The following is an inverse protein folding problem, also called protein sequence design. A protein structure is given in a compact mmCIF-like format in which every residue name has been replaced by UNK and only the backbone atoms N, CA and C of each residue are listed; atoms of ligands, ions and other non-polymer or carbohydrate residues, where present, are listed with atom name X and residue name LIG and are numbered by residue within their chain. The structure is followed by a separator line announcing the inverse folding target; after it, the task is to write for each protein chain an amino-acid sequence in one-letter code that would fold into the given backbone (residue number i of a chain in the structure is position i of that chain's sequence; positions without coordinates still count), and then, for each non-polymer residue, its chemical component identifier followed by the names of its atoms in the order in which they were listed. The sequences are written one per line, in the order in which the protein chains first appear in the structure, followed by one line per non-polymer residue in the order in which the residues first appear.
data_IF_063354345286
#
_entry.id   IF_063354345286
#
_cell.length_a   1.000
_cell.length_b   1.000
_cell.length_c   1.000
_cell.angle_alpha   90.00
_cell.angle_beta   90.00
_cell.angle_gamma   90.00
#
_symmetry.space_group_name_H-M   'P 1'
#
loop_
_entity.id
_entity.type
_entity.pdbx_description
1 polymer ?
#
# COMPACT_ATOMS: atom_id res chain seq x y z
N UNK A 1 -10.05 -1.82 -36.67
CA UNK A 1 -9.81 -2.34 -35.60
C UNK A 1 -10.13 -3.62 -34.74
N UNK A 2 -8.81 -4.28 -34.80
CA UNK A 2 -8.71 -5.34 -33.84
C UNK A 2 -8.65 -5.36 -32.67
N UNK A 3 -9.08 -6.47 -31.57
CA UNK A 3 -8.19 -6.68 -30.54
C UNK A 3 -6.84 -6.06 -30.30
N UNK A 4 -6.24 -7.36 -31.51
CA UNK A 4 -4.98 -6.98 -31.40
C UNK A 4 -4.15 -5.23 -31.98
N UNK A 5 -5.04 -4.44 -31.79
CA UNK A 5 -4.33 -3.21 -32.93
C UNK A 5 -4.35 -2.49 -30.95
N UNK A 6 -5.48 -2.95 -30.17
CA UNK A 6 -5.41 -2.11 -28.90
C UNK A 6 -4.50 -3.13 -28.30
N UNK A 7 -4.11 -4.08 -28.02
CA UNK A 7 -3.17 -4.93 -27.22
C UNK A 7 -1.92 -4.28 -27.58
N UNK A 8 -1.60 -3.79 -29.06
CA UNK A 8 -0.48 -3.14 -29.40
C UNK A 8 -0.18 -1.79 -28.80
N UNK A 9 -1.59 -0.64 -28.79
CA UNK A 9 -1.45 0.49 -28.16
C UNK A 9 -0.97 0.25 -26.67
N UNK A 10 -1.63 -0.87 -26.04
CA UNK A 10 -1.42 -1.17 -24.60
C UNK A 10 0.38 -1.53 -24.41
N UNK A 11 0.61 -2.53 -24.89
CA UNK A 11 1.68 -2.78 -25.55
C UNK A 11 3.02 -1.62 -24.92
N UNK A 12 2.91 -0.54 -26.25
CA UNK A 12 3.64 0.37 -26.23
C UNK A 12 3.42 1.21 -25.04
N UNK A 13 2.40 1.72 -24.28
CA UNK A 13 2.00 2.29 -23.23
C UNK A 13 2.80 1.39 -21.84
N UNK A 14 2.54 0.56 -21.82
CA UNK A 14 3.48 -0.64 -20.73
C UNK A 14 4.99 -0.31 -20.87
N UNK A 15 5.28 -0.69 -22.24
CA UNK A 15 6.83 -0.19 -22.55
C UNK A 15 7.48 1.40 -22.04
N UNK A 16 6.24 2.35 -22.72
CA UNK A 16 6.56 3.43 -21.60
C UNK A 16 6.95 4.12 -20.52
N UNK A 17 5.86 2.54 -19.75
CA UNK A 17 5.87 3.29 -18.04
C UNK A 17 7.10 2.35 -17.52
N UNK A 18 6.99 0.95 -18.50
CA UNK A 18 8.34 0.29 -17.77
C UNK A 18 9.68 0.94 -17.70
N UNK A 19 10.11 1.72 -19.26
CA UNK A 19 11.09 2.19 -19.33
C UNK A 19 11.46 3.70 -19.35
N UNK A 20 10.66 4.62 -19.02
CA UNK A 20 10.57 5.90 -18.52
C UNK A 20 10.87 6.60 -20.09
N UNK A 21 10.95 5.53 -21.50
CA UNK A 21 10.70 6.14 -23.10
C UNK A 21 9.86 5.31 -23.82
N UNK A 22 9.94 6.37 -24.96
CA UNK A 22 9.06 5.24 -26.31
C UNK A 22 10.03 4.43 -26.85
N UNK A 23 9.00 3.28 -27.32
CA UNK A 23 9.55 2.32 -27.95
C UNK A 23 10.41 2.83 -29.08
N UNK A 24 9.46 3.92 -29.91
CA UNK A 24 9.99 4.59 -31.50
C UNK A 24 9.68 5.91 -31.03
N UNK A 25 10.91 6.49 -31.95
CA UNK A 25 10.93 7.73 -32.03
C UNK A 25 11.52 8.33 -33.52
N UNK A 26 11.17 9.37 -33.83
CA UNK A 26 12.00 9.77 -35.02
C UNK A 26 11.77 11.29 -35.13
N UNK A 27 12.62 11.83 -36.06
CA UNK A 27 12.30 13.32 -36.35
C UNK A 27 11.03 13.52 -37.38
N UNK A 28 11.17 12.60 -38.48
CA UNK A 28 9.67 12.98 -38.89
C UNK A 28 8.62 12.31 -39.06
N UNK A 29 7.60 12.90 -39.46
CA UNK A 29 6.11 11.01 -39.21
C UNK A 29 6.23 10.12 -39.79
N UNK A 30 6.97 10.48 -41.44
CA UNK A 30 7.20 9.25 -42.32
C UNK A 30 8.21 8.04 -41.61
N UNK A 31 9.39 9.02 -40.83
CA UNK A 31 9.91 7.84 -40.22
C UNK A 31 9.58 7.23 -38.96
N UNK A 32 8.48 7.90 -38.26
CA UNK A 32 7.94 7.20 -36.99
C UNK A 32 6.95 6.25 -37.36
N UNK A 33 6.42 6.39 -38.49
CA UNK A 33 5.60 5.24 -39.02
C UNK A 33 6.42 4.19 -40.04
N UNK A 34 7.18 5.06 -40.36
CA UNK A 34 8.23 3.36 -40.61
C UNK A 34 9.05 2.79 -39.38
N UNK A 35 9.46 3.20 -38.45
CA UNK A 35 9.62 2.51 -37.27
C UNK A 35 8.63 1.90 -36.72
N UNK A 36 7.67 1.93 -36.02
CA UNK A 36 6.09 1.20 -36.06
C UNK A 36 6.17 0.40 -36.76
N UNK A 37 6.16 0.63 -37.75
CA UNK A 37 6.19 -1.13 -39.21
C UNK A 37 7.07 -1.53 -39.21
N UNK A 38 8.18 -1.39 -38.72
CA UNK A 38 9.55 -2.42 -39.48
C UNK A 38 10.75 -2.60 -37.89
N UNK A 39 10.54 -1.84 -37.32
CA UNK A 39 11.61 -1.88 -36.12
C UNK A 39 11.33 -2.14 -35.06
N UNK A 40 11.97 -3.06 -34.73
CA UNK A 40 11.73 -3.79 -33.35
C UNK A 40 12.54 -3.13 -32.18
N UNK A 41 11.33 -2.89 -31.07
CA UNK A 41 11.74 -2.21 -30.10
C UNK A 41 12.97 -2.32 -29.43
N UNK A 42 13.26 -1.84 -28.86
CA UNK A 42 14.73 -2.25 -27.84
C UNK A 42 14.32 -2.74 -26.18
N UNK A 43 14.64 -4.23 -26.08
CA UNK A 43 13.96 -4.95 -25.28
C UNK A 43 13.65 -3.87 -23.84
N UNK A 44 12.89 -3.94 -22.63
CA UNK A 44 12.86 -3.10 -21.97
C UNK A 44 13.82 -3.67 -20.91
N UNK A 45 14.14 -4.55 -20.88
CA UNK A 45 15.37 -5.46 -19.76
C UNK A 45 16.74 -5.14 -20.57
N UNK A 46 17.17 -4.70 -21.37
CA UNK A 46 18.13 -3.86 -22.11
C UNK A 46 18.31 -2.24 -20.95
N UNK A 47 17.15 -1.82 -20.91
CA UNK A 47 17.24 -0.40 -20.24
C UNK A 47 17.07 -0.38 -19.06
N UNK A 48 16.58 -1.53 -18.19
CA UNK A 48 15.95 -1.25 -17.07
C UNK A 48 16.29 -3.01 -16.59
N UNK A 49 17.65 -3.36 -16.74
CA UNK A 49 17.80 -4.90 -15.77
C UNK A 49 17.43 -5.35 -14.64
N UNK A 50 16.86 -4.39 -13.89
CA UNK A 50 15.88 -4.80 -13.06
C UNK A 50 14.48 -5.31 -12.89
N UNK A 51 14.09 -5.16 -14.61
CA UNK A 51 12.66 -5.66 -14.57
C UNK A 51 12.81 -6.83 -15.18
N UNK A 52 11.35 -8.28 -14.39
CA UNK A 52 11.21 -9.23 -14.36
C UNK A 52 11.07 -9.45 -16.19
N UNK A 53 11.77 -10.86 -16.35
CA UNK A 53 12.12 -11.35 -17.81
C UNK A 53 10.20 -11.77 -18.21
N UNK A 54 9.64 -11.81 -17.39
CA UNK A 54 8.07 -12.03 -17.83
C UNK A 54 7.62 -10.85 -18.34
N UNK A 55 7.51 -9.53 -17.88
CA UNK A 55 7.20 -8.38 -18.00
C UNK A 55 8.09 -8.18 -19.34
N UNK A 56 9.08 -8.41 -19.81
CA UNK A 56 9.94 -7.73 -20.61
C UNK A 56 9.44 -8.72 -22.01
N UNK A 57 9.12 -10.02 -21.56
CA UNK A 57 8.53 -11.03 -22.76
C UNK A 57 6.85 -10.56 -23.27
N UNK A 58 6.03 -9.93 -22.24
CA UNK A 58 4.77 -9.76 -22.23
C UNK A 58 4.71 -8.68 -23.46
N UNK A 59 5.45 -7.83 -23.15
CA UNK A 59 5.48 -6.35 -23.72
C UNK A 59 6.28 -6.51 -25.01
N UNK A 60 7.45 -7.45 -25.31
CA UNK A 60 7.62 -7.49 -26.69
C UNK A 60 6.71 -8.20 -27.54
N UNK A 61 5.88 -9.46 -26.64
CA UNK A 61 5.19 -10.16 -27.39
C UNK A 61 3.56 -9.45 -27.72
N UNK A 62 3.04 -7.87 -27.01
CA UNK A 62 2.40 -7.21 -26.93
C UNK A 62 2.38 -6.20 -28.77
N UNK A 63 4.01 -5.76 -28.97
CA UNK A 63 4.25 -5.03 -29.72
C UNK A 63 5.02 -5.85 -31.17
N UNK A 64 4.84 -7.04 -30.90
CA UNK A 64 5.37 -7.48 -32.54
C UNK A 64 4.74 -7.14 -33.74
N UNK A 65 5.22 -6.53 -34.15
CA UNK A 65 5.52 -6.25 -36.08
C UNK A 65 3.83 -7.26 -36.73
N UNK A 66 4.18 -8.13 -36.52
CA UNK A 66 3.30 -9.59 -36.85
C UNK A 66 2.00 -9.62 -36.15
N UNK A 67 0.74 -9.50 -36.65
CA UNK A 67 -0.04 -9.75 -35.86
C UNK A 67 -0.40 -11.50 -35.64
N UNK A 68 -0.21 -11.48 -36.36
CA UNK A 68 -0.56 -13.18 -36.07
C UNK A 68 0.40 -13.56 -34.61
N UNK A 69 1.77 -12.68 -34.28
CA UNK A 69 2.79 -13.68 -33.27
C UNK A 69 1.99 -12.66 -32.21
N UNK A 70 1.58 -11.88 -32.07
CA UNK A 70 0.55 -10.92 -30.43
C UNK A 70 -0.07 -11.61 -30.44
N UNK A 71 -0.74 -11.20 -29.20
CA UNK A 71 -1.53 -11.59 -28.15
C UNK A 71 -3.12 -11.84 -28.94
N UNK A 72 -3.64 -12.81 -29.05
CA UNK A 72 -5.17 -13.14 -29.73
C UNK A 72 -6.64 -13.07 -29.42
N UNK A 73 -5.78 -12.54 -28.18
CA UNK A 73 -7.10 -11.86 -27.27
C UNK A 73 -6.82 -11.49 -25.77
N UNK A 74 -7.59 -10.80 -25.41
CA UNK A 74 -7.46 -10.15 -24.37
C UNK A 74 -7.69 -10.65 -22.91
N UNK A 75 -8.27 -12.25 -22.59
CA UNK A 75 -8.06 -13.37 -22.07
C UNK A 75 -6.24 -13.85 -22.18
N UNK A 76 -5.99 -14.22 -22.77
CA UNK A 76 -4.54 -14.21 -23.41
C UNK A 76 -3.34 -13.23 -22.52
N UNK A 77 -3.44 -12.29 -23.12
CA UNK A 77 -2.85 -11.08 -22.44
C UNK A 77 -3.03 -11.29 -21.27
N UNK A 78 -4.01 -10.79 -20.44
CA UNK A 78 -4.79 -11.05 -18.77
C UNK A 78 -3.84 -12.01 -18.29
N UNK A 79 -4.02 -13.08 -18.76
CA UNK A 79 -3.53 -14.64 -18.06
C UNK A 79 -1.72 -14.42 -17.61
N UNK A 80 -1.17 -14.02 -19.06
CA UNK A 80 0.05 -13.56 -18.58
C UNK A 80 1.09 -12.89 -18.05
N UNK A 81 -0.11 -11.60 -18.00
CA UNK A 81 0.34 -10.25 -16.53
C UNK A 81 -0.07 -10.65 -15.42
N UNK A 82 -0.97 -11.70 -15.48
CA UNK A 82 -1.44 -12.29 -13.62
C UNK A 82 -0.44 -13.05 -13.16
N UNK A 83 0.11 -13.89 -14.32
CA UNK A 83 1.33 -14.54 -14.26
C UNK A 83 2.86 -13.70 -13.64
N UNK A 84 3.16 -12.83 -14.34
CA UNK A 84 3.91 -11.83 -14.13
C UNK A 84 3.60 -11.09 -12.96
N UNK A 85 2.64 -10.86 -12.47
CA UNK A 85 2.01 -10.30 -11.20
C UNK A 85 2.67 -11.59 -9.93
N UNK A 86 1.89 -12.78 -9.97
CA UNK A 86 2.39 -13.60 -9.18
C UNK A 86 4.29 -13.70 -9.24
N UNK A 87 4.67 -14.11 -9.80
CA UNK A 87 5.93 -13.89 -9.94
C UNK A 87 7.05 -12.76 -9.72
N UNK A 88 6.47 -11.80 -10.06
CA UNK A 88 7.01 -10.06 -9.09
C UNK A 88 6.73 -10.44 -7.49
N UNK A 89 5.48 -10.88 -6.90
CA UNK A 89 5.34 -11.29 -5.56
C UNK A 89 6.02 -12.25 -5.11
N UNK A 90 6.49 -13.26 -5.72
CA UNK A 90 7.16 -14.55 -5.08
C UNK A 90 8.78 -14.03 -5.20
N UNK A 91 8.67 -12.64 -5.94
CA UNK A 91 10.73 -12.19 -5.67
C UNK A 91 10.85 -11.22 -4.56
N UNK A 92 9.74 -10.47 -3.85
CA UNK A 92 9.96 -9.98 -3.30
C UNK A 92 8.99 -10.27 -1.82
N UNK A 93 9.37 -9.98 -0.86
CA UNK A 93 8.75 -10.28 0.42
C UNK A 93 7.79 -9.19 0.84
N UNK A 94 7.20 -8.14 0.19
CA UNK A 94 6.55 -7.32 0.16
C UNK A 94 5.04 -7.65 0.03
N UNK A 95 4.16 -7.50 0.80
CA UNK A 95 2.96 -7.96 0.35
C UNK A 95 2.31 -6.36 -0.61
N UNK A 96 1.51 -6.82 -1.71
CA UNK A 96 1.41 -5.74 -2.61
C UNK A 96 0.62 -4.53 -1.86
N UNK A 97 0.23 -3.78 -2.57
CA UNK A 97 -0.59 -2.67 -2.27
C UNK A 97 -1.81 -3.08 -2.36
N UNK A 98 -2.23 -3.77 -3.47
CA UNK A 98 -3.60 -4.43 -3.67
C UNK A 98 -4.09 -5.29 -2.41
N UNK A 99 -3.27 -5.66 -2.00
CA UNK A 99 -3.30 -6.93 -1.02
C UNK A 99 -3.67 -6.21 0.75
N UNK A 100 -2.46 -4.92 0.25
CA UNK A 100 -2.76 -3.98 1.58
C UNK A 100 -4.15 -3.19 1.61
N UNK A 101 -4.54 -2.86 0.71
CA UNK A 101 -5.74 -2.31 0.31
C UNK A 101 -7.06 -3.18 0.59
N UNK A 102 -7.18 -4.34 0.31
CA UNK A 102 -7.91 -5.54 0.47
C UNK A 102 -8.57 -5.48 2.13
N UNK A 103 -6.37 -5.85 3.06
CA UNK A 103 -6.26 -6.39 4.14
C UNK A 103 -7.19 -5.22 4.73
N UNK A 104 -7.05 -3.85 4.63
CA UNK A 104 -7.85 -3.03 5.25
C UNK A 104 -9.03 -2.83 5.03
N UNK A 105 -9.62 -2.83 4.31
CA UNK A 105 -10.92 -2.96 3.72
C UNK A 105 -11.78 -3.54 4.94
N UNK A 106 -11.32 -5.04 5.62
CA UNK A 106 -11.77 -5.92 5.90
C UNK A 106 -11.68 -5.83 7.45
N UNK A 107 -11.43 -4.57 7.52
CA UNK A 107 -11.23 -4.12 9.31
C UNK A 107 -12.32 -3.27 9.58
N UNK A 108 -13.40 -3.17 10.41
CA UNK A 108 -14.28 -2.23 10.97
C UNK A 108 -13.34 -1.02 11.43
N UNK A 109 -12.48 -0.77 11.80
CA UNK A 109 -12.04 0.73 11.58
C UNK A 109 -11.90 1.42 10.05
N UNK A 110 -11.64 1.34 9.18
CA UNK A 110 -11.55 1.40 7.65
C UNK A 110 -13.11 0.92 7.00
N UNK A 111 -14.57 1.01 7.87
CA UNK A 111 -15.60 1.35 7.25
C UNK A 111 -16.24 2.36 6.58
N UNK A 112 -15.47 3.75 6.87
CA UNK A 112 -15.93 5.04 6.59
C UNK A 112 -15.10 5.49 5.55
N UNK A 113 -14.24 4.72 5.20
CA UNK A 113 -13.23 5.37 4.23
C UNK A 113 -13.90 4.43 2.45
N UNK A 114 -13.70 5.86 1.45
CA UNK A 114 -14.08 5.37 0.40
C UNK A 114 -12.37 5.07 -0.07
N UNK A 115 -12.58 4.08 -1.57
CA UNK A 115 -11.89 3.27 -2.02
C UNK A 115 -10.66 4.33 -2.19
N UNK A 116 -10.71 5.66 -2.80
CA UNK A 116 -10.11 6.89 -2.63
C UNK A 116 -8.93 7.20 -1.88
N UNK A 117 -9.48 7.71 -0.36
CA UNK A 117 -9.26 7.65 0.37
C UNK A 117 -8.12 6.78 1.33
N UNK A 118 -8.46 5.28 1.18
CA UNK A 118 -8.15 3.94 1.64
C UNK A 118 -6.89 4.05 0.55
N UNK A 119 -6.94 3.62 -0.62
CA UNK A 119 -6.06 3.75 -1.24
C UNK A 119 -4.27 4.92 -1.07
N UNK A 120 -5.02 6.17 -0.74
CA UNK A 120 -4.24 6.95 0.05
C UNK A 120 -3.77 6.27 1.08
N UNK A 121 -4.55 6.32 2.12
CA UNK A 121 -3.71 5.50 3.64
C UNK A 121 -2.92 4.09 3.18
N UNK A 122 -2.98 3.60 2.43
CA UNK A 122 -2.21 2.69 1.77
C UNK A 122 -0.73 3.14 1.60
N UNK A 123 -0.76 4.27 0.59
CA UNK A 123 0.30 5.30 0.10
C UNK A 123 1.23 5.67 1.32
N UNK A 124 0.51 6.24 2.11
CA UNK A 124 1.21 7.49 3.44
C UNK A 124 1.75 6.32 4.44
N UNK A 125 0.99 4.93 4.26
CA UNK A 125 1.78 3.94 5.75
C UNK A 125 2.60 3.52 5.45
N UNK A 126 3.54 3.36 6.48
CA UNK A 126 4.80 2.33 6.39
C UNK A 126 4.68 0.77 7.43
N UNK A 127 4.62 -0.44 6.52
CA UNK A 127 4.23 -1.59 6.97
C UNK A 127 5.49 -2.35 7.40
N UNK A 128 5.21 -2.79 8.67
CA UNK A 128 6.27 -3.15 9.76
C UNK A 128 5.77 -4.51 10.20
N UNK A 129 6.96 -5.10 10.35
CA UNK A 129 7.16 -6.29 10.28
C UNK A 129 7.97 -6.21 12.09
N UNK A 130 7.42 -6.56 13.18
CA UNK A 130 7.78 -6.52 14.57
C UNK A 130 7.84 -7.30 15.45
N UNK A 131 8.92 -7.77 15.80
CA UNK A 131 9.15 -8.85 16.70
C UNK A 131 8.58 -8.81 18.26
N UNK A 132 8.02 -10.11 18.38
CA UNK A 132 7.32 -10.25 19.78
C UNK A 132 8.55 -9.79 20.59
N UNK A 133 8.30 -8.71 21.78
CA UNK A 133 9.33 -8.02 23.39
C UNK A 133 10.26 -6.90 22.23
N UNK A 134 9.34 -6.31 21.50
CA UNK A 134 9.55 -4.99 20.75
C UNK A 134 8.83 -3.73 21.36
N UNK A 135 9.59 -2.95 21.39
CA UNK A 135 8.80 -1.92 22.18
C UNK A 135 8.94 -0.88 21.35
N UNK A 136 7.14 -0.16 20.63
CA UNK A 136 7.49 0.78 19.25
C UNK A 136 7.48 2.10 19.82
N UNK A 137 7.01 2.14 21.16
CA UNK A 137 6.80 3.46 21.92
C UNK A 137 6.80 3.61 23.07
N UNK A 138 7.46 4.63 23.66
CA UNK A 138 7.68 4.88 25.06
C UNK A 138 7.06 5.92 25.99
N UNK A 139 6.55 5.64 27.40
CA UNK A 139 6.26 6.44 27.68
C UNK A 139 7.18 7.93 28.27
N UNK A 140 7.11 9.00 28.33
CA UNK A 140 7.53 10.18 28.01
C UNK A 140 8.54 11.14 26.86
N UNK A 141 8.44 9.42 26.21
CA UNK A 141 9.49 9.88 24.74
C UNK A 141 8.20 11.20 23.67
N UNK A 142 8.86 11.90 22.90
CA UNK A 142 8.23 12.48 21.75
C UNK A 142 8.22 11.57 20.32
N UNK A 143 6.93 12.49 19.96
CA UNK A 143 6.85 11.45 18.80
C UNK A 143 5.30 11.75 18.48
N UNK A 144 4.87 11.88 17.24
CA UNK A 144 3.47 11.89 17.20
C UNK A 144 2.76 10.80 16.13
N UNK A 145 4.21 9.94 15.70
CA UNK A 145 3.21 8.57 15.14
C UNK A 145 2.46 7.85 15.35
N UNK A 146 1.62 7.67 14.22
CA UNK A 146 0.41 6.40 15.29
C UNK A 146 0.78 5.24 14.17
N UNK A 147 0.04 4.06 15.29
CA UNK A 147 -0.04 2.82 14.69
C UNK A 147 -1.04 2.38 14.17
N UNK A 148 -1.66 1.31 13.43
CA UNK A 148 -2.48 0.64 13.06
C UNK A 148 -1.91 -0.92 13.27
N UNK A 149 -2.52 -1.53 13.64
CA UNK A 149 -2.77 -2.83 14.49
C UNK A 149 -3.18 -4.09 12.84
N UNK A 150 -2.09 -4.49 12.40
CA UNK A 150 -3.24 -5.50 11.26
C UNK A 150 -2.58 -6.79 11.73
N UNK A 151 -1.80 -7.61 12.06
CA UNK A 151 -1.69 -8.60 13.15
C UNK A 151 -0.65 -8.29 14.31
N UNK A 152 -0.87 -9.47 14.83
CA UNK A 152 -0.42 -9.87 16.49
C UNK A 152 -1.11 -9.48 17.45
N UNK A 153 -0.47 -8.83 19.12
CA UNK A 153 -1.29 -8.31 19.69
C UNK A 153 -0.28 -7.44 20.18
N UNK A 154 -0.06 -6.10 20.83
CA UNK A 154 0.34 -5.22 21.56
C UNK A 154 -0.03 -5.23 22.97
N UNK A 155 0.65 -4.74 24.24
CA UNK A 155 0.82 -4.81 25.50
C UNK A 155 0.77 -2.68 25.52
N UNK A 156 -0.06 -2.55 26.13
CA UNK A 156 -0.04 -1.08 26.82
C UNK A 156 0.22 -0.82 28.14
N UNK A 157 1.16 -0.37 28.13
CA UNK A 157 1.59 -0.35 29.51
C UNK A 157 1.95 1.47 30.27
N UNK A 158 1.51 1.42 31.49
CA UNK A 158 1.82 2.74 32.37
C UNK A 158 2.71 2.79 33.68
N UNK A 159 3.58 3.31 33.84
CA UNK A 159 4.45 3.23 34.31
C UNK A 159 4.92 2.07 34.84
N UNK A 160 5.13 0.78 34.16
CA UNK A 160 5.32 -0.48 33.66
C UNK A 160 4.60 -1.53 34.35
N UNK A 161 3.29 -1.01 34.38
CA UNK A 161 2.15 -2.31 34.55
C UNK A 161 0.96 -1.94 33.23
N UNK A 162 1.01 -3.25 32.98
CA UNK A 162 0.10 -3.57 31.53
C UNK A 162 -1.24 -3.18 32.42
N UNK A 163 -2.16 -2.13 31.10
CA UNK A 163 -3.17 -1.42 31.68
C UNK A 163 -4.38 -2.21 30.49
N UNK A 164 -3.58 -2.39 29.47
CA UNK A 164 -4.83 -2.85 28.16
C UNK A 164 -4.05 -3.79 27.51
N UNK A 165 -4.29 -4.27 26.67
CA UNK A 165 -3.64 -4.65 25.11
C UNK A 165 -4.63 -4.22 24.03
N UNK A 166 -3.82 -4.12 22.49
CA UNK A 166 -4.37 -3.71 21.15
C UNK A 166 -4.54 -5.23 20.20
N UNK A 167 -5.90 -6.02 19.87
CA UNK A 167 -5.90 -6.26 18.81
C UNK A 167 -5.78 -6.03 17.61
N UNK A 168 -6.03 -6.85 16.53
CA UNK A 168 -5.87 -6.46 15.14
C UNK A 168 -7.08 -5.91 14.57
N UNK A 169 -6.82 -4.87 14.03
CA UNK A 169 -7.67 -3.36 13.81
C UNK A 169 -8.15 -2.32 14.86
N UNK A 170 -7.03 -2.60 16.15
CA UNK A 170 -6.87 -1.28 16.51
C UNK A 170 -6.09 -0.90 16.29
N UNK A 171 -5.43 0.62 16.88
CA UNK A 171 -4.99 1.66 16.59
C UNK A 171 -4.23 2.22 17.79
N UNK A 172 -3.04 2.42 17.93
CA UNK A 172 -2.31 3.24 19.08
C UNK A 172 -1.47 4.41 18.89
N UNK A 173 -1.08 4.99 19.93
CA UNK A 173 -0.16 6.44 19.42
C UNK A 173 -1.08 7.48 19.57
N UNK A 174 -1.93 7.33 18.84
CA UNK A 174 -2.90 8.31 18.22
C UNK A 174 -3.36 9.65 19.11
N UNK A 175 -3.18 9.85 20.21
CA UNK A 175 -3.55 10.64 21.27
C UNK A 175 -2.56 12.13 21.00
N UNK A 176 -1.57 12.14 20.69
CA UNK A 176 -0.38 12.94 20.48
C UNK A 176 -1.24 14.03 18.93
N UNK A 177 -1.76 12.71 17.88
CA UNK A 177 -2.05 13.61 16.74
C UNK A 177 -3.25 14.41 17.11
N UNK A 178 -4.10 14.10 18.32
CA UNK A 178 -5.25 14.59 18.74
C UNK A 178 -5.29 16.14 19.74
N UNK A 179 -3.75 15.91 20.30
CA UNK A 179 -3.97 16.99 21.62
C UNK A 179 -3.20 18.07 21.44
N UNK A 180 -3.22 19.14 21.49
CA UNK A 180 -2.16 20.21 21.56
C UNK A 180 -1.01 20.55 22.84
N UNK A 181 -2.46 19.68 23.80
CA UNK A 181 -1.74 20.12 25.03
C UNK A 181 -0.98 18.42 25.39
N UNK A 182 -0.80 17.63 24.79
CA UNK A 182 0.10 16.61 25.03
C UNK A 182 1.04 16.81 24.21
N UNK A 183 2.56 16.61 24.68
CA UNK A 183 3.81 16.38 23.79
C UNK A 183 4.42 15.78 23.81
N UNK A 184 3.73 14.82 25.24
CA UNK A 184 4.61 13.53 24.83
C UNK A 184 3.96 12.01 25.72
N UNK A 185 4.52 10.90 24.94
CA UNK A 185 4.09 9.69 24.86
C UNK A 185 3.52 9.18 26.52
N UNK A 186 2.13 8.94 26.47
CA UNK A 186 1.43 8.76 27.80
C UNK A 186 1.40 6.96 28.18
N UNK A 187 2.17 6.58 27.12
CA UNK A 187 1.98 4.70 27.28
C UNK A 187 3.86 4.25 26.81
N UNK A 188 3.64 3.40 27.04
CA UNK A 188 4.55 2.42 26.32
C UNK A 188 3.94 1.41 25.95
N UNK A 189 3.72 1.10 24.58
CA UNK A 189 3.21 0.41 23.75
C UNK A 189 4.67 -0.99 23.36
N UNK A 190 4.26 -2.16 23.83
CA UNK A 190 5.48 -3.25 23.15
C UNK A 190 4.70 -4.41 22.54
N UNK A 191 5.09 -4.77 21.71
CA UNK A 191 4.28 -6.14 20.80
C UNK A 191 5.02 -7.36 21.91
N UNK A 192 3.86 -8.10 22.13
CA UNK A 192 3.16 -9.20 22.77
C UNK A 192 3.71 -10.72 22.44
N UNK A 193 3.14 -10.35 20.80
CA UNK A 193 3.56 -11.27 19.85
C UNK A 193 4.69 -10.99 18.71
N UNK A 194 4.81 -11.94 18.03
CA UNK A 194 5.46 -10.98 16.59
C UNK A 194 3.91 -10.35 15.67
N UNK A 195 3.86 -8.86 15.33
CA UNK A 195 2.95 -8.26 14.78
C UNK A 195 3.47 -7.52 13.69
N UNK A 196 2.28 -7.39 12.65
CA UNK A 196 2.17 -6.60 11.79
C UNK A 196 1.93 -5.47 11.93
N UNK A 197 2.10 -3.85 11.82
CA UNK A 197 2.23 -2.76 11.92
C UNK A 197 2.07 -2.00 11.11
N UNK A 198 0.95 -0.85 10.94
CA UNK A 198 1.36 0.04 9.81
C UNK A 198 1.44 1.46 9.96
N UNK A 199 2.34 1.82 10.54
CA UNK A 199 2.89 2.98 11.01
C UNK A 199 2.61 4.37 10.29
N UNK A 200 1.86 5.19 10.72
CA UNK A 200 1.50 6.78 9.94
C UNK A 200 1.81 7.52 10.12
N UNK A 201 2.73 8.13 9.65
CA UNK A 201 3.36 9.53 10.66
C UNK A 201 1.95 10.81 10.57
N UNK A 202 2.12 11.41 11.18
CA UNK A 202 0.62 12.52 11.81
C UNK A 202 0.67 13.53 10.24
N UNK A 203 2.02 14.05 10.06
CA UNK A 203 2.16 14.86 8.85
C UNK A 203 1.72 14.58 7.94
N UNK A 204 1.78 13.28 7.63
CA UNK A 204 1.18 12.57 6.23
C UNK A 204 -0.31 12.57 6.17
N UNK A 205 -1.15 12.47 7.34
CA UNK A 205 -2.63 12.62 7.57
C UNK A 205 -2.57 13.82 7.26
N UNK A 206 -1.90 15.04 7.73
CA UNK A 206 -2.23 16.76 7.75
C UNK A 206 -2.30 16.86 6.19
N UNK A 207 -1.53 16.23 5.74
CA UNK A 207 -0.99 16.44 4.11
C UNK A 207 -2.24 16.02 3.04
N UNK A 208 -3.15 14.84 3.86
CA UNK A 208 -3.98 14.13 2.98
C UNK A 208 -5.27 14.93 2.19
N UNK A 209 -5.67 14.42 1.48
CA UNK A 209 -7.26 14.84 1.19
C UNK A 209 -7.97 15.22 2.27
N UNK A 210 -9.03 16.05 2.03
CA UNK A 210 -9.63 16.24 3.26
C UNK A 210 -10.72 14.61 3.35
N UNK A 211 -11.25 14.26 2.14
CA UNK A 211 -12.15 13.37 2.52
C UNK A 211 -11.27 11.89 3.64
N UNK A 212 -9.84 11.65 3.12
CA UNK A 212 -9.15 10.78 3.92
C UNK A 212 -8.95 11.41 5.44
N UNK A 213 -8.53 12.70 5.16
CA UNK A 213 -8.39 13.15 7.12
C UNK A 213 -9.88 13.42 7.87
N UNK A 214 -10.71 13.36 7.05
CA UNK A 214 -12.31 13.48 7.79
C UNK A 214 -12.49 11.98 8.12
N UNK A 215 -12.63 11.15 7.19
CA UNK A 215 -12.33 9.45 7.17
C UNK A 215 -11.60 8.77 8.30
N UNK A 216 -10.07 9.10 8.53
CA UNK A 216 -9.60 9.16 9.70
C UNK A 216 -9.77 9.27 10.96
N UNK A 217 -10.34 10.51 10.96
CA UNK A 217 -10.55 11.40 12.01
C UNK A 217 -11.77 10.97 13.03
N UNK A 218 -12.76 10.50 12.03
CA UNK A 218 -13.88 9.47 12.65
C UNK A 218 -13.79 8.25 12.92
N UNK A 219 -12.76 7.92 12.47
CA UNK A 219 -12.47 6.03 12.67
C UNK A 219 -11.86 6.22 14.04
N UNK A 220 -10.66 6.78 14.27
CA UNK A 220 -10.10 7.50 15.64
C UNK A 220 -11.45 7.54 16.67
N UNK A 221 -12.13 8.50 16.17
CA UNK A 221 -12.69 8.88 17.22
C UNK A 221 -13.57 7.97 17.91
N UNK A 222 -14.25 6.89 16.92
CA UNK A 222 -15.04 5.71 17.49
C UNK A 222 -14.16 5.10 18.11
N UNK A 223 -12.86 4.64 18.07
CA UNK A 223 -12.20 3.99 18.55
C UNK A 223 -11.94 4.92 19.95
N UNK A 224 -11.90 5.84 20.22
CA UNK A 224 -11.34 6.29 21.57
C UNK A 224 -12.75 6.46 22.38
N UNK A 225 -13.76 6.54 21.67
CA UNK A 225 -15.37 6.45 22.22
C UNK A 225 -15.44 4.68 22.82
N UNK A 226 -15.27 4.34 22.15
CA UNK A 226 -15.56 2.81 23.01
C UNK A 226 -14.65 2.63 23.43
N UNK A 227 -13.34 2.53 24.25
CA UNK A 227 -12.07 2.53 24.83
C UNK A 227 -12.82 3.53 26.25
N UNK A 228 -13.35 4.96 25.70
CA UNK A 228 -13.71 5.49 27.56
C UNK A 228 -14.86 4.49 27.99
N UNK A 229 -16.03 3.77 26.74
CA UNK A 229 -16.60 3.11 27.61
C UNK A 229 -16.60 1.95 28.22
N UNK A 230 -15.64 1.50 28.15
CA UNK A 230 -15.23 0.24 28.14
C UNK A 230 -14.30 0.40 29.68
N UNK A 231 -13.49 1.65 29.44
CA UNK A 231 -12.62 2.06 31.03
C UNK A 231 -14.45 2.55 31.90
N UNK A 232 -14.71 3.01 31.46
CA UNK A 232 -16.15 3.55 32.66
C UNK A 232 -16.22 2.33 33.28
N UNK A 233 -17.24 1.13 32.02
CA UNK A 233 -17.71 0.17 32.82
C UNK A 233 -17.20 -0.80 33.61
N UNK A 234 -15.27 -1.29 33.51
CA UNK A 234 -14.08 -1.77 34.03
C UNK A 234 -14.37 -0.81 35.19
N UNK A 235 -14.38 0.38 35.61
CA UNK A 235 -14.49 1.61 36.95
C UNK A 235 -15.59 0.92 37.76
N UNK A 236 -16.90 1.08 36.83
CA UNK A 236 -18.08 0.43 37.60
C UNK A 236 -18.62 -0.62 38.74
N UNK A 237 -17.96 -2.29 37.55
CA UNK A 237 -16.96 -2.99 38.11
C UNK A 237 -16.26 -3.06 38.95
N UNK A 238 -15.23 -2.70 39.55
CA UNK A 238 -14.37 -2.34 40.50
C UNK A 238 -14.42 -1.66 41.89
N UNK A 239 -15.81 -0.53 42.01
CA UNK A 239 -16.42 -0.27 43.24
C UNK A 239 -17.47 -0.56 43.39
#
# INVERSE_FOLDING_TARGET
LTQQTDIYSLGVTMYQLLTGRLPFQASTQAGLSYAILNIVPVRPIKLRPELPLLLDAIVMKATSKEPAERYQSWLEFGKDLSQAFVSLRLAGDSISDSERFNQLRGFPFFEDFNDVALWELVRIGAWKAVPAGTTLIREGESGDDFYFLAGGEVDVSLGGKSIASVQPGGCFGEILYFSDRIHRRTTTITARTDITAIEIKAEAIRAATDACQAAFNKACMRVLIERLMHSNQRLAQAA
#
